data_IF_338832481784
#
_entry.id   IF_338832481784
#
_cell.length_a   1.000
_cell.length_b   1.000
_cell.length_c   1.000
_cell.angle_alpha   90.00
_cell.angle_beta   90.00
_cell.angle_gamma   90.00
#
_symmetry.space_group_name_H-M   'P 1'
#
loop_
_entity.id
_entity.type
_entity.pdbx_description
1 polymer ?
#
# COMPACT_ATOMS: atom_id res chain seq x y z
N UNK A 1 -10.66 13.65 -16.41
CA UNK A 1 -9.45 12.56 -16.20
C UNK A 1 -10.00 12.48 -14.51
N UNK A 2 -10.49 11.48 -14.31
CA UNK A 2 -10.12 11.61 -12.31
C UNK A 2 -9.12 11.80 -11.66
N UNK A 3 -8.88 12.89 -11.28
CA UNK A 3 -7.62 13.39 -10.37
C UNK A 3 -7.59 12.64 -8.70
N UNK A 4 -7.41 11.23 -9.48
CA UNK A 4 -7.28 10.60 -7.87
C UNK A 4 -5.65 11.02 -6.89
N UNK A 5 -5.99 11.65 -6.02
CA UNK A 5 -4.43 12.02 -5.38
C UNK A 5 -4.01 11.33 -4.26
N UNK A 6 -3.57 10.08 -4.77
CA UNK A 6 -3.40 8.63 -4.12
C UNK A 6 -1.97 9.56 -2.77
N UNK A 7 -2.46 8.81 -1.30
CA UNK A 7 -1.14 8.82 -1.04
C UNK A 7 -0.14 8.09 -1.14
N UNK A 8 1.36 8.05 -1.14
CA UNK A 8 2.34 7.49 -1.36
C UNK A 8 3.62 7.81 -0.37
N UNK A 9 4.56 6.59 0.20
CA UNK A 9 5.01 6.52 0.79
C UNK A 9 6.18 6.02 -0.08
N UNK A 10 7.01 7.17 -0.22
CA UNK A 10 8.80 6.22 -1.42
C UNK A 10 9.50 5.90 -0.23
N UNK A 11 10.30 4.45 -0.36
CA UNK A 11 11.11 4.01 0.22
C UNK A 11 12.23 3.67 -0.55
N UNK A 12 13.57 4.76 -0.43
CA UNK A 12 14.67 4.91 -1.62
C UNK A 12 15.65 5.15 -0.43
N UNK A 13 17.15 4.66 -0.35
CA UNK A 13 18.29 4.92 0.03
C UNK A 13 18.90 6.02 -0.65
N UNK A 14 18.76 6.23 -1.60
CA UNK A 14 19.68 7.37 -2.08
C UNK A 14 18.71 8.26 -2.51
N UNK A 15 19.35 9.49 -1.92
CA UNK A 15 18.94 10.49 -1.52
C UNK A 15 18.13 11.67 -2.19
N UNK A 16 18.96 11.40 -3.72
CA UNK A 16 18.64 11.79 -5.19
C UNK A 16 17.39 11.52 -5.84
N UNK A 17 17.66 10.11 -5.87
CA UNK A 17 16.39 9.83 -6.45
C UNK A 17 14.98 9.65 -5.61
N UNK A 18 15.34 9.39 -4.27
CA UNK A 18 13.98 9.73 -3.17
C UNK A 18 13.48 11.07 -3.50
N UNK A 19 14.35 12.16 -3.34
CA UNK A 19 13.96 13.64 -3.55
C UNK A 19 13.37 13.98 -5.09
N UNK A 20 13.50 13.26 -6.31
CA UNK A 20 13.46 13.90 -7.66
C UNK A 20 12.21 13.09 -7.56
N UNK A 21 11.81 11.70 -7.20
CA UNK A 21 10.44 11.03 -7.16
C UNK A 21 9.16 11.97 -6.47
N UNK A 22 10.04 12.40 -5.18
CA UNK A 22 9.04 12.77 -4.71
C UNK A 22 8.08 14.42 -4.75
N UNK A 23 9.55 14.69 -5.62
CA UNK A 23 8.75 16.06 -6.38
C UNK A 23 7.97 16.19 -7.18
N UNK A 24 8.35 14.94 -8.17
CA UNK A 24 7.31 14.99 -9.17
C UNK A 24 6.14 14.34 -9.23
N UNK A 25 6.37 13.60 -8.07
CA UNK A 25 4.74 13.10 -7.65
C UNK A 25 4.02 13.60 -6.46
N UNK A 26 4.53 15.02 -6.28
CA UNK A 26 3.74 15.74 -5.46
C UNK A 26 3.62 17.08 -6.15
N UNK A 27 4.02 17.40 -7.64
CA UNK A 27 3.86 18.23 -8.60
C UNK A 27 2.42 17.72 -9.20
N UNK A 28 2.50 16.16 -9.64
CA UNK A 28 1.35 15.23 -9.41
C UNK A 28 0.17 15.70 -9.07
N UNK A 29 0.13 16.49 -7.80
CA UNK A 29 -0.90 16.20 -6.95
C UNK A 29 -1.19 15.15 -5.52
N UNK A 30 -0.27 14.39 -5.75
CA UNK A 30 0.44 13.04 -4.72
C UNK A 30 0.30 13.91 -3.14
N UNK A 31 -0.03 13.17 -2.29
CA UNK A 31 0.67 13.18 -0.96
C UNK A 31 1.70 12.15 -0.92
N UNK A 32 2.84 12.45 -0.83
CA UNK A 32 4.11 12.04 -0.87
C UNK A 32 4.73 11.85 0.83
N UNK A 33 4.91 11.23 1.27
CA UNK A 33 5.95 10.78 2.33
C UNK A 33 7.37 9.75 2.21
N UNK A 34 8.55 9.99 2.82
CA UNK A 34 9.27 9.48 2.37
C UNK A 34 10.27 8.54 3.22
N UNK A 35 11.05 7.73 2.99
CA UNK A 35 12.06 6.89 4.22
C UNK A 35 13.12 6.47 3.45
N UNK A 36 13.99 6.55 4.13
CA UNK A 36 15.33 6.39 3.63
C UNK A 36 15.53 4.92 4.03
N UNK A 37 15.03 3.98 4.81
CA UNK A 37 15.53 2.49 4.95
C UNK A 37 14.05 2.35 4.89
N UNK A 38 14.08 0.53 4.63
CA UNK A 38 12.91 -0.06 5.45
C UNK A 38 12.73 -0.25 7.25
N UNK A 39 13.35 0.50 7.99
CA UNK A 39 12.70 0.77 9.21
C UNK A 39 12.53 1.90 9.52
N UNK A 40 12.98 3.16 8.97
CA UNK A 40 12.09 4.19 8.89
C UNK A 40 10.98 3.57 8.02
N UNK A 41 10.56 3.61 7.08
CA UNK A 41 9.22 3.24 6.33
C UNK A 41 8.32 2.42 7.29
N UNK A 42 8.67 1.83 8.29
CA UNK A 42 7.74 0.47 9.43
C UNK A 42 7.39 1.43 10.41
N UNK A 43 8.04 2.50 10.56
CA UNK A 43 7.76 3.93 11.53
C UNK A 43 6.73 5.12 10.49
N UNK A 44 6.95 5.19 9.74
CA UNK A 44 6.09 6.20 8.85
C UNK A 44 4.53 5.36 8.42
N UNK A 45 4.56 3.76 7.66
CA UNK A 45 3.27 3.28 7.99
C UNK A 45 2.53 3.40 9.09
N UNK A 46 3.41 3.23 10.23
CA UNK A 46 2.63 2.87 11.82
C UNK A 46 2.26 4.39 11.86
N UNK A 47 2.82 5.19 12.06
CA UNK A 47 1.37 6.82 12.04
C UNK A 47 1.12 6.95 10.96
N UNK A 48 0.85 6.80 9.67
CA UNK A 48 0.02 6.47 8.65
C UNK A 48 0.41 5.52 7.48
N UNK A 49 -0.80 4.90 7.59
CA UNK A 49 -1.06 4.04 6.11
C UNK A 49 -1.48 4.39 5.22
N UNK A 50 -0.33 4.38 3.83
CA UNK A 50 -0.69 5.10 2.64
C UNK A 50 -1.59 3.81 2.13
N UNK A 51 -1.64 4.29 1.02
CA UNK A 51 -2.56 3.57 0.29
C UNK A 51 -1.55 3.00 -1.29
N UNK A 52 -0.40 3.69 -1.78
CA UNK A 52 0.40 2.82 -2.28
C UNK A 52 2.26 3.34 -1.57
N UNK A 53 2.82 1.98 -1.39
CA UNK A 53 4.00 1.79 -0.85
C UNK A 53 4.93 1.64 -2.43
N UNK A 54 6.08 2.96 -2.84
CA UNK A 54 7.08 2.64 -3.54
C UNK A 54 8.28 2.39 -3.04
N UNK A 55 8.86 0.82 -3.06
CA UNK A 55 9.81 0.52 -2.16
C UNK A 55 11.21 -0.01 -3.34
N UNK A 56 12.12 0.71 -3.32
CA UNK A 56 13.32 0.12 -3.79
C UNK A 56 13.69 -1.37 -2.92
N UNK A 57 14.08 -2.30 -3.75
CA UNK A 57 14.16 -3.56 -3.15
C UNK A 57 15.80 -3.57 -2.80
N UNK A 58 16.85 -2.78 -3.22
CA UNK A 58 18.27 -3.03 -3.18
C UNK A 58 18.78 -1.63 -1.96
N UNK A 59 18.42 -1.62 -0.22
CA UNK A 59 18.83 -0.76 0.49
C UNK A 59 19.65 -1.19 1.24
N UNK A 60 20.46 -1.13 1.31
CA UNK A 60 21.18 -1.09 2.88
C UNK A 60 20.74 -0.99 4.22
N UNK A 61 21.11 -2.21 5.20
CA UNK A 61 20.20 -2.49 6.33
C UNK A 61 19.11 -3.35 6.21
N UNK A 62 17.50 -2.47 6.08
CA UNK A 62 16.63 -3.70 5.84
C UNK A 62 16.04 -3.35 4.52
N UNK A 63 16.17 -4.43 3.35
CA UNK A 63 16.28 -4.28 1.94
C UNK A 63 14.91 -4.18 1.76
N UNK A 64 14.16 -3.82 0.35
CA UNK A 64 13.08 -3.99 0.06
C UNK A 64 12.21 -5.53 0.05
N UNK A 65 13.30 -6.54 -0.53
CA UNK A 65 13.00 -7.74 -0.29
C UNK A 65 12.36 -8.60 1.28
N UNK A 66 13.03 -7.84 2.17
CA UNK A 66 12.39 -7.86 3.25
C UNK A 66 11.42 -7.16 3.96
N UNK A 67 11.57 -6.60 3.47
CA UNK A 67 10.19 -5.47 3.94
C UNK A 67 8.79 -5.59 3.44
N UNK A 68 8.94 -5.84 2.39
CA UNK A 68 7.66 -6.37 1.43
C UNK A 68 6.87 -7.01 1.77
N UNK A 69 7.62 -8.51 2.28
CA UNK A 69 6.70 -9.17 3.19
C UNK A 69 5.83 -9.05 4.28
N UNK A 70 7.07 -8.32 5.07
CA UNK A 70 6.37 -7.41 6.31
C UNK A 70 4.90 -6.44 6.43
N UNK A 71 4.88 -6.08 5.08
CA UNK A 71 3.86 -5.21 4.62
C UNK A 71 2.58 -5.88 4.18
N UNK A 72 2.95 -7.09 3.36
CA UNK A 72 1.91 -7.96 2.84
C UNK A 72 0.88 -8.44 4.28
N UNK A 73 1.87 -8.86 5.39
CA UNK A 73 1.31 -9.45 6.06
C UNK A 73 0.44 -8.61 7.19
N UNK A 74 1.51 -7.48 7.15
CA UNK A 74 0.79 -6.66 8.08
C UNK A 74 -0.44 -5.39 8.01
N UNK A 75 -0.04 -5.18 6.64
CA UNK A 75 -0.61 -3.66 5.75
C UNK A 75 -1.52 -4.42 4.35
N UNK A 76 -2.41 -5.55 4.56
CA UNK A 76 -2.61 -5.75 3.38
C UNK A 76 -3.29 -5.31 1.76
N UNK A 77 -4.04 -4.26 2.98
CA UNK A 77 -4.49 -3.23 1.55
C UNK A 77 -4.10 -2.29 0.69
N UNK A 78 -2.34 -2.27 1.31
CA UNK A 78 -1.37 -1.31 0.69
C UNK A 78 -0.75 -1.83 -0.05
N UNK A 79 -1.07 -1.34 -1.33
CA UNK A 79 -0.91 -1.44 -2.76
C UNK A 79 0.68 -1.20 -3.30
N UNK A 80 1.81 -2.08 -2.95
CA UNK A 80 3.29 -2.63 -3.75
C UNK A 80 3.93 -1.82 -4.78
N UNK A 81 4.36 -0.97 -5.16
CA UNK A 81 5.25 -1.04 -6.26
C UNK A 81 6.99 -1.07 -5.47
N UNK A 82 7.10 -2.27 -6.26
CA UNK A 82 8.73 -2.51 -6.19
C UNK A 82 9.60 -1.66 -7.28
N UNK A 83 10.43 -1.30 -6.63
CA UNK A 83 11.60 -0.50 -7.75
C UNK A 83 12.92 -1.42 -7.30
N UNK A 84 13.81 -1.21 -8.71
CA UNK A 84 15.11 -1.82 -8.71
C UNK A 84 16.05 -1.56 -10.38
N UNK A 85 17.24 -1.21 -9.35
CA UNK A 85 17.86 -1.14 -11.49
C UNK A 85 18.30 -2.75 -11.69
N UNK A 86 18.61 -3.60 -11.26
CA UNK A 86 19.11 -5.00 -10.92
C UNK A 86 18.01 -5.42 -12.16
N UNK A 87 16.81 -5.77 -12.15
CA UNK A 87 15.80 -6.15 -12.78
C UNK A 87 15.80 -5.61 -14.20
N UNK A 88 15.21 -6.01 -15.26
CA UNK A 88 14.72 -5.67 -16.12
C UNK A 88 13.49 -6.25 -16.85
N UNK A 89 12.67 -5.28 -17.30
CA UNK A 89 11.17 -5.98 -17.81
C UNK A 89 10.01 -5.09 -16.96
N UNK A 90 9.01 -5.66 -17.31
CA UNK A 90 7.62 -4.81 -16.72
C UNK A 90 6.93 -5.68 -15.43
N UNK A 91 7.45 -7.43 -14.94
CA UNK A 91 6.68 -8.17 -14.32
C UNK A 91 7.27 -8.15 -13.29
N UNK A 92 6.61 -7.85 -11.97
CA UNK A 92 7.39 -8.35 -10.70
C UNK A 92 8.18 -9.69 -10.88
N UNK A 93 9.42 -9.62 -10.33
CA UNK A 93 10.11 -10.66 -10.43
C UNK A 93 9.80 -12.05 -9.35
N UNK A 94 9.93 -13.21 -9.58
CA UNK A 94 9.72 -14.40 -8.57
C UNK A 94 10.15 -14.11 -7.21
N UNK A 95 9.04 -14.14 -6.32
CA UNK A 95 9.13 -14.33 -5.12
C UNK A 95 9.42 -12.89 -4.46
N UNK A 96 9.20 -11.58 -5.45
CA UNK A 96 8.67 -10.02 -4.75
C UNK A 96 7.64 -9.96 -4.26
N UNK A 97 7.14 -9.63 -3.29
CA UNK A 97 5.59 -9.35 -2.23
C UNK A 97 5.38 -8.12 -3.43
N UNK A 98 4.91 -8.01 -4.59
CA UNK A 98 4.64 -6.25 -4.89
C UNK A 98 3.16 -6.62 -6.13
N UNK A 99 2.92 -5.79 -5.97
CA UNK A 99 1.50 -5.32 -7.45
C UNK A 99 1.84 -4.96 -8.60
N UNK A 100 2.71 -4.15 -8.45
CA UNK A 100 3.36 -3.91 -9.84
C UNK A 100 5.12 -3.64 -9.29
N UNK A 101 5.97 -3.74 -10.65
CA UNK A 101 7.35 -3.81 -10.79
C UNK A 101 7.71 -2.42 -11.41
N UNK A 102 8.63 -1.81 -11.31
CA UNK A 102 9.83 -0.61 -11.96
C UNK A 102 10.80 -0.47 -11.94
N UNK A 103 11.36 -0.87 -12.79
CA UNK A 103 12.69 -0.54 -13.49
C UNK A 103 13.53 0.47 -13.18
N UNK A 104 14.33 1.18 -12.90
CA UNK A 104 14.59 2.45 -12.31
C UNK A 104 15.59 2.64 -13.79
N UNK A 105 15.51 3.78 -14.02
CA UNK A 105 16.01 4.43 -15.42
C UNK A 105 14.86 4.31 -16.54
N UNK A 106 13.52 3.20 -16.34
CA UNK A 106 12.72 3.18 -18.01
C UNK A 106 11.30 4.55 -17.68
N UNK A 107 11.79 5.55 -17.49
CA UNK A 107 11.35 6.72 -17.54
C UNK A 107 10.15 6.77 -16.43
N UNK A 108 9.61 7.84 -15.99
CA UNK A 108 8.45 8.27 -15.02
C UNK A 108 7.53 8.09 -15.51
N UNK A 109 6.99 8.10 -16.48
CA UNK A 109 5.73 7.65 -17.20
C UNK A 109 5.32 6.29 -16.92
N UNK A 110 6.21 5.59 -16.95
CA UNK A 110 6.12 3.85 -16.96
C UNK A 110 5.50 4.02 -14.92
N UNK A 111 5.86 4.84 -14.40
CA UNK A 111 5.54 4.53 -13.15
C UNK A 111 4.35 4.81 -12.63
N UNK A 112 4.08 6.24 -13.42
CA UNK A 112 2.39 6.80 -13.21
C UNK A 112 1.58 6.07 -14.07
N UNK A 113 1.30 5.51 -14.45
CA UNK A 113 0.55 4.21 -15.49
C UNK A 113 0.85 3.21 -14.25
N UNK A 114 1.78 3.03 -13.75
CA UNK A 114 1.22 1.74 -12.65
C UNK A 114 0.74 2.57 -11.03
N UNK A 115 1.28 3.29 -10.81
CA UNK A 115 0.09 4.21 -9.76
C UNK A 115 -1.39 4.26 -10.07
N UNK A 116 -1.19 4.96 -11.74
CA UNK A 116 -2.85 5.24 -11.69
C UNK A 116 -3.61 3.99 -11.56
N UNK A 117 -2.85 2.89 -12.32
CA UNK A 117 -3.42 1.28 -11.97
C UNK A 117 -3.85 1.08 -10.84
N UNK A 118 -3.19 1.18 -9.97
CA UNK A 118 -3.23 0.56 -8.83
C UNK A 118 -4.51 1.40 -7.72
N UNK A 119 -4.20 2.73 -7.78
CA UNK A 119 -4.96 3.64 -7.63
C UNK A 119 -6.67 3.60 -8.08
N UNK A 120 -6.80 3.12 -9.04
CA UNK A 120 -8.28 2.60 -10.06
C UNK A 120 -8.55 1.41 -9.00
N UNK A 121 -7.46 0.35 -9.17
CA UNK A 121 -8.13 -0.51 -8.38
C UNK A 121 -8.44 -0.71 -7.08
N UNK A 122 -8.48 0.58 -6.84
CA UNK A 122 -8.30 -0.01 -5.53
C UNK A 122 -10.25 0.88 -4.46
N UNK A 123 -10.82 1.35 -6.21
CA UNK A 123 -12.14 1.85 -5.53
C UNK A 123 -13.00 0.44 -6.29
N UNK A 124 -12.87 -0.48 -6.86
CA UNK A 124 -13.42 -1.87 -6.95
C UNK A 124 -13.60 -2.83 -5.77
N UNK A 125 -12.84 -2.77 -5.05
CA UNK A 125 -12.71 -3.30 -3.52
C UNK A 125 -13.53 -2.75 -2.70
N UNK A 126 -14.30 -1.35 -2.34
CA UNK A 126 -15.01 -0.39 -1.75
C UNK A 126 -16.40 -1.46 -2.13
N UNK A 127 -16.75 -1.43 -3.33
CA UNK A 127 -17.97 -2.42 -3.97
C UNK A 127 -17.93 -3.90 -3.26
N UNK A 128 -18.35 -3.91 -1.82
CA UNK A 128 -18.17 -5.40 -1.29
C UNK A 128 -19.21 -6.17 -2.15
N UNK A 129 -19.60 -7.03 -2.34
CA UNK A 129 -20.69 -7.95 -3.25
C UNK A 129 -21.92 -7.53 -2.09
N UNK A 130 -23.10 -7.46 -2.66
CA UNK A 130 -24.18 -7.07 -2.00
C UNK A 130 -24.74 -7.93 -1.23
N UNK A 131 -25.36 -7.77 -0.18
CA UNK A 131 -25.60 -8.51 0.79
C UNK A 131 -26.12 -9.45 -0.14
N UNK A 132 -25.80 -11.01 -0.19
CA UNK A 132 -26.81 -11.69 -0.46
C UNK A 132 -27.57 -12.82 0.29
N UNK A 133 -28.96 -12.35 0.54
CA UNK A 133 -30.15 -12.86 1.30
C UNK A 133 -30.30 -13.99 0.73
N UNK A 134 -29.81 -14.94 1.46
CA UNK A 134 -30.55 -16.35 1.46
C UNK A 134 -31.85 -16.87 1.88
N UNK A 135 -32.90 -16.31 1.30
CA UNK A 135 -34.09 -16.81 1.96
C UNK A 135 -34.14 -18.56 2.27
N UNK A 136 -33.89 -18.85 3.38
CA UNK A 136 -34.26 -20.30 3.47
C UNK A 136 -35.46 -20.76 4.38
N UNK A 137 -36.77 -20.97 4.15
CA UNK A 137 -37.86 -21.31 4.89
C UNK A 137 -38.83 -20.19 5.27
N UNK A 138 -38.83 -19.20 4.88
CA UNK A 138 -39.97 -18.13 5.04
C UNK A 138 -39.88 -17.18 6.60
N UNK A 139 -38.45 -17.74 7.40
CA UNK A 139 -38.25 -17.10 8.57
C UNK A 139 -36.88 -16.18 8.32
N UNK A 140 -36.62 -15.07 8.71
CA UNK A 140 -35.40 -13.75 8.90
C UNK A 140 -34.54 -14.46 10.03
N UNK A 141 -33.73 -14.89 9.16
CA UNK A 141 -32.68 -15.25 10.15
C UNK A 141 -31.45 -14.24 9.81
N UNK A 142 -31.76 -13.43 11.39
CA UNK A 142 -30.73 -12.63 11.36
C UNK A 142 -29.32 -13.16 11.60
N UNK A 143 -28.40 -13.28 10.59
CA UNK A 143 -27.43 -14.52 11.18
C UNK A 143 -26.18 -13.08 11.06
N UNK A 144 -25.87 -12.99 12.47
CA UNK A 144 -24.19 -12.74 12.84
C UNK A 144 -23.66 -11.66 12.01
N UNK A 145 -23.66 -10.64 12.22
CA UNK A 145 -22.77 -9.53 11.71
C UNK A 145 -21.27 -10.21 11.01
N UNK A 146 -20.42 -9.49 9.69
CA UNK A 146 -19.74 -9.68 10.11
C UNK A 146 -18.91 -8.40 10.20
N UNK A 147 -17.94 -8.43 11.36
CA UNK A 147 -16.84 -7.94 12.11
C UNK A 147 -17.06 -6.26 10.96
N UNK A 148 -17.74 -5.31 11.60
CA UNK A 148 -17.88 -3.82 11.36
C UNK A 148 -17.06 -3.54 11.55
N UNK A 149 -15.78 -3.30 11.18
CA UNK A 149 -14.46 -2.33 11.21
C UNK A 149 -15.71 -0.92 10.86
N UNK A 150 -16.11 -0.14 12.29
CA UNK A 150 -16.74 1.30 11.88
C UNK A 150 -15.60 2.17 11.44
N UNK A 151 -15.58 2.28 9.97
CA UNK A 151 -15.47 3.40 9.05
C UNK A 151 -16.07 4.54 9.57
N UNK A 152 -15.69 5.69 10.61
CA UNK A 152 -16.37 6.98 10.55
C UNK A 152 -16.49 7.75 9.22
N UNK A 153 -17.87 8.45 9.06
CA UNK A 153 -18.14 9.05 7.81
C UNK A 153 -17.06 10.04 7.74
N UNK A 154 -15.89 10.44 8.24
CA UNK A 154 -15.14 11.63 8.27
C UNK A 154 -14.04 11.53 7.97
N UNK A 155 -13.48 10.60 7.46
CA UNK A 155 -12.08 10.25 6.77
C UNK A 155 -10.85 10.68 7.44
N UNK A 156 -11.13 10.56 9.01
CA UNK A 156 -9.95 11.02 10.07
C UNK A 156 -9.83 9.24 10.81
N UNK A 157 -8.54 8.88 10.69
CA UNK A 157 -8.02 7.65 12.21
C UNK A 157 -8.74 6.55 11.48
N UNK A 158 -8.30 5.49 11.27
CA UNK A 158 -8.18 4.10 11.43
C UNK A 158 -7.23 4.18 13.19
N UNK A 159 -7.98 3.86 14.43
CA UNK A 159 -7.31 3.55 14.96
C UNK A 159 -7.19 1.98 15.26
N UNK A 160 -5.86 1.25 15.06
CA UNK A 160 -6.48 0.13 15.61
C UNK A 160 -5.70 -0.19 16.98
N UNK A 161 -6.77 -0.49 18.24
CA UNK A 161 -6.71 -1.07 18.94
C UNK A 161 -5.16 -1.65 19.45
N UNK A 162 -4.64 -1.41 20.38
CA UNK A 162 -3.19 -2.02 20.80
C UNK A 162 -3.69 -4.01 20.80
N UNK A 163 -2.75 -4.44 20.63
CA UNK A 163 -2.88 -5.64 20.99
C UNK A 163 -2.77 -6.30 22.15
N UNK A 164 -3.96 -7.03 23.14
CA UNK A 164 -3.12 -7.55 24.32
C UNK A 164 -2.04 -7.84 24.52
N UNK A 165 -0.92 -7.13 25.15
CA UNK A 165 0.14 -8.22 25.54
C UNK A 165 -0.03 -9.01 26.69
N UNK A 166 0.34 -10.58 26.50
CA UNK A 166 0.50 -11.95 27.11
C UNK A 166 0.97 -11.51 28.56
N UNK A 167 0.15 -11.55 29.59
CA UNK A 167 0.73 -11.87 31.06
C UNK A 167 1.00 -13.20 31.13
N UNK A 168 2.33 -13.17 31.03
CA UNK A 168 3.09 -14.78 31.45
C UNK A 168 2.33 -14.71 32.73
N UNK A 169 2.62 -16.34 33.08
CA UNK A 169 2.87 -16.73 34.88
C UNK A 169 3.72 -18.22 34.48
#
# INVERSE_FOLDING_TARGET
MPDHKASILIVEDEEFVRTSLAEILKILGHRVRCAADGFAALVEINEEVPEILLSDLNMPGMSGSELLPLIRLQFPIVRVIAMSGAFSGDQVPDGVAADAFYEKGNGVAVLLKAIERLSSANRQSCEGPEPTWILRNGQDIKRAMPIQGRYPPDGNACSIPPLPIPTGA
#
